data_IF_883206176238
#
_entry.id   IF_883206176238
#
_cell.length_a   1.000
_cell.length_b   1.000
_cell.length_c   1.000
_cell.angle_alpha   90.00
_cell.angle_beta   90.00
_cell.angle_gamma   90.00
#
_symmetry.space_group_name_H-M   'P 1'
#
loop_
_entity.id
_entity.type
_entity.pdbx_description
1 polymer ?
#
# COMPACT_ATOMS: atom_id res chain seq x y z
N UNK A 1 8.26 52.19 27.14
CA UNK A 1 8.71 51.53 26.09
C UNK A 1 7.78 52.15 25.01
N UNK A 2 8.73 52.45 23.61
CA UNK A 2 7.85 52.65 22.45
C UNK A 2 6.82 51.88 22.19
N UNK A 3 5.56 52.30 21.69
CA UNK A 3 4.61 51.58 20.78
C UNK A 3 4.90 51.25 19.66
N UNK A 4 5.84 51.79 18.78
CA UNK A 4 6.21 51.05 17.74
C UNK A 4 6.60 50.04 17.70
N UNK A 5 8.29 50.01 19.50
CA UNK A 5 8.99 48.79 19.84
C UNK A 5 7.70 47.25 20.18
N UNK A 6 6.74 47.77 20.48
CA UNK A 6 5.51 46.84 21.06
C UNK A 6 5.18 46.29 19.99
N UNK A 7 4.42 47.17 19.26
CA UNK A 7 3.93 46.49 17.89
C UNK A 7 5.36 45.38 17.30
N UNK A 8 6.23 46.30 16.78
CA UNK A 8 7.27 45.38 16.12
C UNK A 8 7.23 44.37 16.59
N UNK A 9 7.64 44.59 18.13
CA UNK A 9 8.03 42.76 18.58
C UNK A 9 6.87 41.89 18.52
N UNK A 10 5.86 42.51 18.80
CA UNK A 10 4.22 41.37 18.29
C UNK A 10 4.11 40.30 17.24
N UNK A 11 4.42 41.84 15.98
CA UNK A 11 4.11 41.15 14.43
C UNK A 11 5.83 40.24 14.62
N UNK A 12 6.71 40.34 15.17
CA UNK A 12 8.09 39.77 14.97
C UNK A 12 8.08 38.39 15.77
N UNK A 13 7.19 38.42 16.56
CA UNK A 13 6.94 37.15 17.94
C UNK A 13 5.24 36.33 16.68
N UNK A 14 4.84 36.81 16.41
CA UNK A 14 4.03 36.10 15.72
C UNK A 14 4.20 35.83 14.01
N UNK A 15 4.99 36.29 13.83
CA UNK A 15 6.07 35.76 12.31
C UNK A 15 6.79 34.35 12.98
N UNK A 16 7.56 34.54 14.09
CA UNK A 16 8.19 33.57 14.64
C UNK A 16 7.07 32.15 14.77
N UNK A 17 6.13 32.46 15.38
CA UNK A 17 5.04 30.92 15.85
C UNK A 17 4.37 30.71 14.04
N UNK A 18 4.36 31.74 13.50
CA UNK A 18 3.85 31.37 12.00
C UNK A 18 4.88 30.33 10.96
N UNK A 19 6.40 30.80 11.59
CA UNK A 19 7.30 30.23 10.89
C UNK A 19 7.41 28.82 11.24
N UNK A 20 7.00 28.39 12.78
CA UNK A 20 7.02 27.14 13.45
C UNK A 20 5.86 26.42 12.94
N UNK A 21 5.06 27.18 12.70
CA UNK A 21 3.84 26.08 12.42
C UNK A 21 4.09 25.61 11.28
N UNK A 22 4.53 26.58 10.47
CA UNK A 22 5.15 26.16 8.92
C UNK A 22 5.97 24.89 9.01
N UNK A 23 7.02 25.00 9.38
CA UNK A 23 8.26 24.10 9.51
C UNK A 23 7.73 22.94 10.31
N UNK A 24 6.44 22.65 11.15
CA UNK A 24 6.25 21.74 11.85
C UNK A 24 5.32 21.05 11.57
N UNK A 25 4.48 21.58 9.98
CA UNK A 25 3.54 21.31 9.25
C UNK A 25 4.41 20.60 7.86
N UNK A 26 5.31 21.07 7.55
CA UNK A 26 5.70 20.60 6.28
C UNK A 26 6.77 19.13 6.78
N UNK A 27 7.59 18.93 8.09
CA UNK A 27 7.85 18.03 8.44
C UNK A 27 7.16 16.67 8.37
N UNK A 28 5.83 17.39 9.35
CA UNK A 28 4.38 16.08 9.74
C UNK A 28 3.97 15.58 8.11
N UNK A 29 3.97 16.54 7.11
CA UNK A 29 3.79 15.95 5.45
C UNK A 29 4.21 15.11 5.32
N UNK A 30 6.06 15.62 5.11
CA UNK A 30 6.89 14.65 4.77
C UNK A 30 6.89 13.36 5.39
N UNK A 31 6.74 13.23 6.31
CA UNK A 31 6.99 12.12 7.54
C UNK A 31 5.36 11.20 7.10
N UNK A 32 4.57 11.63 6.97
CA UNK A 32 3.19 11.11 6.39
C UNK A 32 3.58 10.46 5.27
N UNK A 33 4.14 11.19 4.34
CA UNK A 33 4.83 11.06 2.72
C UNK A 33 5.56 9.86 2.86
N UNK A 34 6.62 9.86 3.50
CA UNK A 34 7.76 9.10 3.32
C UNK A 34 6.94 7.52 3.95
N UNK A 35 6.28 7.56 4.95
CA UNK A 35 5.33 6.17 5.20
C UNK A 35 4.33 5.73 4.07
N UNK A 36 3.43 6.65 3.43
CA UNK A 36 2.22 6.13 2.27
C UNK A 36 3.33 5.95 1.47
N UNK A 37 4.53 6.37 0.96
CA UNK A 37 5.87 5.80 -0.07
C UNK A 37 5.89 4.24 0.60
N UNK A 38 6.60 4.15 1.33
CA UNK A 38 6.31 2.47 2.55
C UNK A 38 5.29 1.48 2.02
N UNK A 39 4.56 2.28 1.80
CA UNK A 39 2.68 1.31 1.56
C UNK A 39 2.93 0.90 0.87
N UNK A 40 3.49 2.47 -0.67
CA UNK A 40 2.57 2.03 -2.13
C UNK A 40 4.15 1.14 -2.32
N UNK A 41 5.09 0.52 -1.68
CA UNK A 41 6.19 0.27 -2.46
C UNK A 41 5.68 -1.48 -1.97
N UNK A 42 5.03 -2.25 -0.89
CA UNK A 42 4.67 -2.89 -0.46
C UNK A 42 3.50 -3.39 -0.96
N UNK A 43 2.82 -2.11 -1.53
CA UNK A 43 1.53 -3.03 -2.02
C UNK A 43 1.90 -3.18 -3.53
N UNK A 44 2.64 -2.59 -3.98
CA UNK A 44 3.11 -3.16 -5.41
C UNK A 44 4.16 -3.98 -5.63
N UNK A 45 4.86 -4.49 -4.60
CA UNK A 45 6.05 -5.79 -4.68
C UNK A 45 4.86 -6.92 -4.45
N UNK A 46 3.81 -6.77 -3.31
CA UNK A 46 3.02 -7.93 -3.46
C UNK A 46 1.81 -7.92 -4.58
N UNK A 47 1.67 -7.14 -5.34
CA UNK A 47 0.48 -7.18 -6.62
C UNK A 47 1.94 -8.00 -7.78
N UNK A 48 2.63 -7.35 -8.01
CA UNK A 48 3.67 -8.29 -8.60
C UNK A 48 3.79 -9.53 -8.06
N UNK A 49 3.98 -10.07 -6.61
CA UNK A 49 4.08 -11.50 -6.43
C UNK A 49 2.35 -12.35 -6.57
N UNK A 50 1.58 -11.42 -7.04
CA UNK A 50 0.69 -12.35 -6.90
C UNK A 50 -0.06 -12.40 -8.70
N UNK A 51 1.00 -11.63 -9.40
CA UNK A 51 0.98 -12.64 -11.02
C UNK A 51 1.34 -13.63 -11.12
N UNK A 52 2.47 -13.87 -10.22
CA UNK A 52 3.26 -15.37 -10.56
C UNK A 52 2.27 -16.32 -10.57
N UNK A 53 1.45 -16.79 -9.66
CA UNK A 53 0.55 -17.59 -9.18
C UNK A 53 -0.22 -18.02 -10.84
N UNK A 54 -1.05 -17.34 -11.09
CA UNK A 54 -1.88 -17.02 -12.49
C UNK A 54 -1.21 -17.89 -13.54
N UNK A 55 0.28 -17.35 -13.73
CA UNK A 55 1.28 -17.45 -14.67
C UNK A 55 1.78 -18.88 -14.48
N UNK A 56 1.87 -19.25 -13.93
CA UNK A 56 2.17 -20.67 -13.28
C UNK A 56 1.19 -21.46 -13.42
N UNK A 57 0.42 -21.45 -13.12
CA UNK A 57 -1.09 -21.88 -13.32
C UNK A 57 -1.25 -21.94 -14.68
N UNK A 58 -1.01 -21.15 -15.60
CA UNK A 58 -1.20 -21.06 -17.24
C UNK A 58 0.24 -22.17 -17.76
N UNK A 59 0.84 -21.99 -17.35
CA UNK A 59 2.26 -22.67 -17.51
C UNK A 59 1.68 -23.93 -17.45
N UNK A 60 1.75 -24.66 -16.16
CA UNK A 60 1.22 -26.08 -16.39
C UNK A 60 -0.30 -27.07 -16.80
N UNK A 61 -0.96 -25.77 -17.16
CA UNK A 61 -1.59 -26.59 -18.14
C UNK A 61 -1.13 -26.01 -19.75
N UNK A 62 -0.40 -26.06 -19.84
CA UNK A 62 -0.10 -26.04 -21.47
C UNK A 62 -0.13 -27.76 -21.75
N UNK A 63 -0.40 -27.91 -23.15
CA UNK A 63 -0.60 -29.30 -23.40
C UNK A 63 0.53 -29.93 -24.34
N UNK A 64 1.72 -29.08 -24.75
CA UNK A 64 2.58 -29.70 -25.86
C UNK A 64 4.14 -28.55 -25.09
N UNK A 65 5.04 -29.35 -25.53
CA UNK A 65 6.36 -29.45 -25.08
C UNK A 65 7.06 -27.80 -25.47
N UNK A 66 6.76 -27.13 -26.82
CA UNK A 66 6.63 -26.40 -27.18
C UNK A 66 6.22 -25.00 -26.57
N UNK A 67 4.72 -25.17 -26.34
CA UNK A 67 4.19 -24.03 -25.49
C UNK A 67 4.78 -24.21 -24.50
N UNK A 68 5.03 -25.15 -23.72
CA UNK A 68 5.53 -25.25 -22.22
C UNK A 68 6.75 -24.28 -22.36
N UNK A 69 7.87 -24.87 -23.05
CA UNK A 69 9.18 -24.20 -22.98
C UNK A 69 9.02 -22.43 -23.12
N UNK A 70 7.80 -22.08 -24.18
CA UNK A 70 7.87 -20.81 -24.47
C UNK A 70 7.21 -20.23 -23.45
N UNK A 71 6.29 -20.50 -22.66
CA UNK A 71 5.67 -20.20 -21.41
C UNK A 71 6.58 -20.08 -20.15
N UNK A 72 7.08 -20.98 -20.34
CA UNK A 72 8.68 -21.10 -19.07
C UNK A 72 9.47 -20.25 -18.56
N UNK A 73 9.80 -20.07 -20.18
CA UNK A 73 11.02 -18.54 -20.73
C UNK A 73 10.59 -17.47 -20.25
N UNK A 74 9.46 -17.13 -20.31
CA UNK A 74 8.29 -15.53 -20.07
C UNK A 74 8.53 -15.53 -18.69
N UNK A 75 8.13 -16.93 -17.64
CA UNK A 75 7.98 -17.09 -16.31
C UNK A 75 9.26 -16.79 -15.70
N UNK A 76 10.28 -17.50 -16.00
CA UNK A 76 11.57 -17.31 -15.93
C UNK A 76 12.18 -16.08 -15.89
N UNK A 77 11.87 -15.29 -16.96
CA UNK A 77 12.29 -13.98 -17.05
C UNK A 77 12.03 -12.89 -16.02
N UNK A 78 10.65 -13.23 -15.98
CA UNK A 78 9.88 -12.30 -15.00
C UNK A 78 10.04 -12.20 -13.49
N UNK A 79 10.22 -13.71 -13.31
CA UNK A 79 10.49 -14.52 -11.67
C UNK A 79 12.18 -14.06 -11.16
N UNK A 80 12.97 -14.29 -12.60
CA UNK A 80 13.84 -13.19 -12.11
C UNK A 80 14.07 -11.83 -11.98
N UNK A 81 13.35 -11.14 -12.17
CA UNK A 81 13.24 -9.66 -12.63
C UNK A 81 12.70 -9.47 -10.89
N UNK A 82 11.48 -10.45 -11.24
CA UNK A 82 11.19 -10.08 -9.46
C UNK A 82 12.05 -10.26 -8.48
N UNK A 83 12.78 -11.51 -8.25
CA UNK A 83 13.69 -11.67 -6.95
C UNK A 83 15.12 -10.31 -7.33
N UNK A 84 15.21 -10.11 -8.34
CA UNK A 84 16.06 -9.02 -8.13
C UNK A 84 15.39 -7.58 -7.75
N UNK A 85 14.50 -7.11 -7.84
CA UNK A 85 13.86 -6.38 -7.50
C UNK A 85 13.77 -6.38 -5.99
N UNK A 86 12.89 -7.76 -5.31
CA UNK A 86 13.07 -8.07 -3.81
C UNK A 86 13.96 -8.20 -3.00
N UNK A 87 15.26 -8.76 -3.58
CA UNK A 87 16.45 -7.92 -3.12
C UNK A 87 16.94 -7.07 -2.87
N UNK A 88 16.42 -6.25 -3.77
CA UNK A 88 16.94 -4.74 -3.45
C UNK A 88 16.44 -4.15 -2.26
N UNK A 89 14.62 -4.33 -2.35
CA UNK A 89 13.79 -4.18 -0.93
C UNK A 89 14.07 -4.58 0.80
N UNK A 90 14.60 -6.05 -0.10
CA UNK A 90 14.95 -6.40 1.23
C UNK A 90 16.25 -6.19 2.26
N UNK A 91 17.59 -5.00 1.18
CA UNK A 91 18.34 -4.72 1.81
C UNK A 91 17.84 -3.20 2.68
N UNK A 92 17.00 -2.72 2.17
CA UNK A 92 16.21 -1.39 2.40
C UNK A 92 15.31 -1.22 3.62
N UNK A 93 15.39 -2.61 4.70
CA UNK A 93 15.23 -2.26 5.92
C UNK A 93 13.76 -2.33 5.57
N UNK A 94 12.73 -2.10 4.66
CA UNK A 94 11.59 -1.14 4.51
C UNK A 94 10.31 -2.21 6.21
N UNK A 95 10.90 -3.89 6.21
CA UNK A 95 10.33 -4.35 6.90
C UNK A 95 10.63 -5.38 7.73
N UNK A 96 9.77 -6.12 8.74
CA UNK A 96 10.25 -7.25 9.54
C UNK A 96 10.16 -8.03 7.96
N UNK A 97 11.15 -8.61 7.28
CA UNK A 97 10.30 -9.07 6.04
C UNK A 97 10.88 -10.97 6.45
N UNK A 98 11.27 -11.33 7.65
CA UNK A 98 11.71 -12.81 8.02
C UNK A 98 10.25 -13.65 7.51
N UNK A 99 9.32 -12.97 7.32
CA UNK A 99 7.98 -13.95 7.23
C UNK A 99 8.11 -13.99 5.36
N UNK A 100 8.50 -13.15 4.96
CA UNK A 100 8.65 -12.83 3.39
C UNK A 100 9.28 -13.66 2.75
N UNK A 101 10.61 -13.50 3.04
CA UNK A 101 11.77 -14.82 2.39
C UNK A 101 11.34 -15.79 2.62
N UNK A 102 10.50 -16.56 3.50
CA UNK A 102 10.54 -17.85 3.86
C UNK A 102 9.57 -18.18 2.72
N UNK A 103 8.69 -17.34 2.16
CA UNK A 103 7.53 -17.68 1.43
C UNK A 103 7.99 -17.50 0.22
N UNK A 104 8.73 -16.89 -0.26
CA UNK A 104 9.52 -16.47 -1.40
C UNK A 104 10.26 -17.65 -2.07
N UNK A 105 10.82 -17.99 -0.89
CA UNK A 105 11.96 -19.51 -0.81
C UNK A 105 10.59 -20.37 -1.74
N UNK A 106 10.02 -20.64 -0.81
CA UNK A 106 9.14 -21.74 -0.64
C UNK A 106 8.37 -21.68 -2.04
N UNK A 107 7.79 -20.58 -2.62
CA UNK A 107 7.45 -20.10 -4.02
C UNK A 107 7.89 -20.93 -4.83
N UNK A 108 9.46 -20.77 -4.74
CA UNK A 108 10.05 -20.73 -5.83
C UNK A 108 10.72 -22.53 -6.16
N UNK A 109 10.52 -23.43 -4.81
CA UNK A 109 10.93 -24.71 -4.35
C UNK A 109 9.53 -25.13 -4.86
N UNK A 110 7.97 -25.16 -4.74
CA UNK A 110 7.20 -25.59 -5.36
C UNK A 110 7.05 -25.19 -6.85
N UNK A 111 7.15 -24.31 -7.29
CA UNK A 111 7.21 -23.96 -9.07
C UNK A 111 8.28 -24.27 -9.58
N UNK A 112 9.46 -24.98 -8.91
CA UNK A 112 10.45 -25.26 -9.91
C UNK A 112 10.17 -27.55 -9.71
N UNK A 113 9.40 -27.49 -8.99
CA UNK A 113 9.38 -29.06 -8.40
C UNK A 113 7.95 -29.27 -9.54
N UNK A 114 7.05 -28.66 -9.49
CA UNK A 114 5.94 -28.08 -10.72
C UNK A 114 6.57 -27.91 -12.07
N UNK A 115 7.30 -27.22 -12.27
CA UNK A 115 7.32 -27.41 -13.63
C UNK A 115 7.92 -28.64 -14.30
N UNK A 116 8.96 -28.85 -12.73
CA UNK A 116 9.62 -30.64 -13.63
C UNK A 116 8.71 -31.52 -13.81
N UNK A 117 7.51 -31.99 -12.50
CA UNK A 117 6.64 -32.51 -12.55
C UNK A 117 5.59 -32.04 -14.07
N UNK A 118 5.38 -30.87 -14.40
CA UNK A 118 4.49 -30.64 -15.94
C UNK A 118 5.32 -31.36 -16.85
N UNK A 119 6.57 -30.93 -16.99
CA UNK A 119 7.70 -31.18 -18.07
C UNK A 119 7.48 -32.53 -18.48
N UNK A 120 7.61 -33.74 -17.65
CA UNK A 120 8.17 -35.31 -17.61
C UNK A 120 6.62 -35.65 -17.93
N UNK A 121 5.27 -34.87 -17.39
CA UNK A 121 4.53 -35.05 -17.81
C UNK A 121 3.74 -35.30 -18.98
N UNK A 122 4.23 -34.15 -20.30
CA UNK A 122 4.14 -33.70 -21.24
C UNK A 122 4.54 -34.81 -21.88
N UNK A 123 6.70 -34.97 -21.36
CA UNK A 123 7.30 -36.31 -22.25
C UNK A 123 6.54 -37.64 -22.39
N UNK A 124 6.18 -38.12 -20.91
CA UNK A 124 4.79 -39.03 -21.15
C UNK A 124 3.76 -38.83 -22.09
N UNK A 125 3.01 -38.26 -22.06
CA UNK A 125 1.91 -37.89 -23.12
C UNK A 125 2.62 -38.02 -24.90
N UNK A 126 3.79 -37.33 -24.86
CA UNK A 126 4.41 -37.62 -26.23
C UNK A 126 4.70 -39.24 -26.60
N UNK A 127 5.66 -39.77 -25.54
CA UNK A 127 6.18 -41.10 -25.83
C UNK A 127 4.83 -42.42 -25.96
N UNK A 128 3.81 -42.11 -25.04
CA UNK A 128 2.48 -42.48 -24.74
C UNK A 128 1.36 -42.67 -26.80
N UNK A 129 1.53 -41.50 -27.23
CA UNK A 129 0.79 -41.32 -28.41
C UNK A 129 1.55 -41.97 -29.51
N UNK A 130 2.91 -42.37 -29.48
CA UNK A 130 3.62 -43.17 -30.25
C UNK A 130 4.09 -44.33 -29.74
N UNK A 131 3.62 -44.89 -28.20
CA UNK A 131 3.17 -46.13 -28.57
C UNK A 131 1.94 -46.51 -28.65
N UNK A 132 1.04 -46.07 -28.43
CA UNK A 132 -0.39 -46.33 -28.82
C UNK A 132 -0.28 -46.60 -30.09
N UNK A 133 0.22 -46.20 -31.08
CA UNK A 133 -0.05 -47.01 -32.65
C UNK A 133 0.56 -48.15 -32.47
N UNK A 134 1.93 -47.98 -31.73
CA UNK A 134 2.87 -48.88 -31.90
C UNK A 134 2.02 -50.50 -31.51
N UNK A 135 1.72 -50.30 -30.27
CA UNK A 135 0.46 -51.11 -29.76
C UNK A 135 -0.62 -51.53 -30.28
N UNK A 136 -1.43 -50.67 -30.64
CA UNK A 136 -2.19 -51.26 -31.90
C UNK A 136 -1.91 -52.32 -32.69
N UNK A 137 -0.93 -51.58 -33.87
CA UNK A 137 -0.14 -52.12 -34.65
C UNK A 137 0.05 -53.74 -34.38
N UNK A 138 0.83 -53.93 -33.36
CA UNK A 138 1.09 -55.41 -32.46
C UNK A 138 -0.12 -56.28 -32.15
N UNK A 139 -0.96 -55.67 -31.82
CA UNK A 139 -2.64 -56.20 -30.99
C UNK A 139 -3.04 -56.80 -32.43
N UNK A 140 -3.09 -55.93 -34.08
CA UNK A 140 -3.85 -56.52 -35.01
C UNK A 140 -2.88 -57.51 -35.43
N UNK A 141 -1.86 -57.22 -35.32
CA UNK A 141 -0.89 -58.92 -35.57
C UNK A 141 -1.77 -59.56 -34.76
N UNK A 142 -1.14 -59.81 -33.61
CA UNK A 142 -2.01 -60.61 -32.63
C UNK A 142 -3.02 -61.61 -33.27
N UNK A 143 -4.30 -60.73 -33.04
CA UNK A 143 -5.81 -60.93 -33.69
C UNK A 143 -5.53 -61.76 -34.88
N UNK A 144 -5.07 -61.12 -35.92
CA UNK A 144 -5.15 -61.95 -37.03
C UNK A 144 -4.33 -63.45 -37.10
N UNK A 145 -3.05 -63.81 -36.63
CA UNK A 145 -2.60 -64.50 -36.58
C UNK A 145 -3.60 -65.26 -35.57
N UNK A 146 -4.03 -65.39 -34.46
CA UNK A 146 -4.66 -66.46 -33.63
C UNK A 146 -6.25 -66.56 -34.13
N UNK A 147 -7.14 -65.34 -34.85
CA UNK A 147 -8.09 -66.14 -34.99
C UNK A 147 -8.65 -66.32 -36.13
N UNK A 148 -6.75 -66.77 -36.91
CA UNK A 148 -7.17 -67.76 -37.99
C UNK A 148 -6.79 -69.29 -37.80
N UNK A 149 -6.71 -69.68 -36.66
CA UNK A 149 -6.41 -71.16 -35.85
C UNK A 149 -7.97 -71.63 -35.56
N UNK A 150 -9.34 -70.67 -35.87
CA UNK A 150 -10.31 -71.18 -35.15
C UNK A 150 -10.23 -71.88 -33.77
N UNK A 151 -9.56 -71.48 -32.30
CA UNK A 151 -9.55 -71.51 -31.07
C UNK A 151 -10.72 -70.06 -30.34
N UNK A 152 -11.90 -70.87 -30.17
CA UNK A 152 -12.89 -69.94 -29.64
C UNK A 152 -12.43 -69.20 -28.27
N UNK A 153 -11.41 -69.94 -27.89
CA UNK A 153 -10.63 -69.93 -26.33
C UNK A 153 -10.17 -68.46 -26.40
N UNK A 154 -9.03 -68.95 -27.65
CA UNK A 154 -8.14 -68.29 -27.41
C UNK A 154 -8.58 -66.78 -28.15
N UNK A 155 -9.28 -66.59 -29.14
CA UNK A 155 -10.65 -65.45 -29.71
C UNK A 155 -10.74 -64.62 -28.28
N UNK A 156 -11.68 -65.03 -27.63
CA UNK A 156 -12.00 -64.77 -26.54
C UNK A 156 -10.85 -63.83 -25.44
N UNK A 157 -10.03 -64.88 -25.40
CA UNK A 157 -8.85 -63.94 -24.50
C UNK A 157 -7.71 -62.89 -25.26
N UNK A 158 -7.73 -63.06 -26.37
CA UNK A 158 -7.36 -61.83 -26.95
C UNK A 158 -8.15 -60.62 -27.00
N UNK A 159 -9.19 -60.81 -26.93
CA UNK A 159 -10.34 -60.07 -26.96
C UNK A 159 -10.10 -58.95 -25.35
N UNK A 160 -10.21 -60.26 -24.43
CA UNK A 160 -9.75 -59.60 -23.46
C UNK A 160 -8.46 -59.06 -23.13
N UNK A 161 -7.84 -59.02 -23.75
CA UNK A 161 -6.44 -58.01 -23.71
C UNK A 161 -6.53 -57.02 -24.71
N UNK A 162 -7.35 -57.16 -25.22
CA UNK A 162 -7.90 -55.38 -26.27
C UNK A 162 -8.47 -54.72 -25.08
N UNK A 163 -9.49 -55.54 -24.31
CA UNK A 163 -9.99 -54.73 -23.18
C UNK A 163 -9.35 -54.01 -21.96
N UNK A 164 -8.48 -55.04 -21.56
CA UNK A 164 -7.47 -54.32 -20.76
C UNK A 164 -6.47 -53.57 -20.88
N UNK A 165 -5.94 -53.63 -22.40
CA UNK A 165 -5.14 -52.64 -22.78
C UNK A 165 -6.03 -51.51 -22.59
N UNK A 166 -7.38 -51.08 -23.10
CA UNK A 166 -7.98 -49.67 -23.72
C UNK A 166 -8.47 -49.53 -22.32
N UNK A 167 -8.51 -50.67 -20.93
CA UNK A 167 -9.08 -49.81 -19.87
C UNK A 167 -7.07 -49.60 -19.07
N UNK A 168 -6.00 -49.77 -19.03
CA UNK A 168 -4.75 -49.14 -18.54
C UNK A 168 -4.52 -47.76 -19.32
N UNK A 169 -4.53 -48.28 -20.75
CA UNK A 169 -4.04 -47.23 -21.72
C UNK A 169 -4.89 -45.69 -21.14
N UNK A 170 -6.49 -45.97 -21.81
CA UNK A 170 -7.07 -44.50 -21.96
C UNK A 170 -8.27 -44.61 -20.82
N UNK A 171 -8.37 -45.96 -19.98
CA UNK A 171 -9.71 -45.00 -18.79
C UNK A 171 -9.15 -44.72 -17.64
N UNK A 172 -8.57 -45.54 -17.12
CA UNK A 172 -7.60 -46.15 -15.29
C UNK A 172 -6.65 -45.76 -15.08
N UNK A 173 -5.62 -46.09 -16.36
CA UNK A 173 -4.39 -45.62 -16.16
C UNK A 173 -3.45 -46.03 -14.46
N UNK A 174 -4.07 -47.20 -14.13
CA UNK A 174 -3.37 -47.74 -12.46
C UNK A 174 -2.87 -49.03 -13.26
N UNK A 175 -1.77 -48.88 -11.76
CA UNK A 175 -1.09 -50.37 -11.50
C UNK A 175 -1.39 -51.90 -11.01
N UNK A 176 -2.42 -51.99 -11.25
CA UNK A 176 -3.55 -52.97 -10.83
C UNK A 176 -4.11 -53.64 -12.28
N UNK A 177 -4.93 -52.56 -13.20
CA UNK A 177 -4.87 -52.85 -14.82
C UNK A 177 -4.01 -53.28 -15.57
N UNK A 178 -3.12 -52.20 -15.49
CA UNK A 178 -1.43 -52.94 -16.36
C UNK A 178 -1.09 -54.37 -15.40
N UNK A 179 -1.39 -54.68 -14.03
CA UNK A 179 -0.99 -56.51 -14.06
C UNK A 179 -1.57 -57.13 -14.23
N UNK A 180 -3.20 -56.89 -14.50
CA UNK A 180 -3.96 -57.98 -14.80
C UNK A 180 -3.96 -57.99 -16.68
N UNK A 181 -2.85 -56.94 -17.21
CA UNK A 181 -2.99 -57.29 -18.83
C UNK A 181 -1.20 -57.48 -19.11
N UNK A 182 -0.29 -57.89 -18.10
CA UNK A 182 0.51 -58.67 -18.04
C UNK A 182 0.51 -59.97 -17.96
N UNK A 183 -0.68 -60.26 -17.33
CA UNK A 183 -0.91 -61.53 -16.14
C UNK A 183 -1.52 -62.28 -17.75
N UNK A 184 -2.75 -61.64 -18.10
CA UNK A 184 -3.65 -62.24 -19.58
C UNK A 184 -2.64 -62.53 -20.22
N UNK A 185 -1.65 -61.72 -21.15
CA UNK A 185 -0.47 -62.06 -22.09
C UNK A 185 0.45 -63.37 -21.63
N UNK A 186 0.56 -63.37 -20.33
CA UNK A 186 1.53 -64.83 -19.57
C UNK A 186 0.62 -66.07 -19.85
N UNK A 187 -1.41 -65.66 -19.72
CA UNK A 187 -1.83 -67.00 -19.77
C UNK A 187 -2.24 -67.57 -21.11
N UNK A 188 -2.38 -66.53 -22.06
CA UNK A 188 -2.34 -66.79 -23.36
C UNK A 188 -1.19 -67.30 -24.11
N UNK A 189 -0.22 -67.04 -24.00
CA UNK A 189 1.22 -67.27 -24.02
C UNK A 189 1.38 -68.86 -23.96
N UNK A 190 1.40 -68.87 -22.60
CA UNK A 190 1.23 -70.75 -21.68
C UNK A 190 0.28 -71.51 -22.53
N UNK A 191 -1.09 -70.73 -23.36
CA UNK A 191 -1.97 -71.37 -24.12
C UNK A 191 -1.69 -71.46 -25.08
N UNK A 192 -1.29 -71.00 -25.87
CA UNK A 192 -0.84 -70.98 -27.05
C UNK A 192 0.19 -72.49 -27.14
N UNK A 193 1.53 -72.16 -26.12
CA UNK A 193 2.36 -73.11 -25.84
C UNK A 193 1.45 -74.73 -25.83
N UNK A 194 0.56 -74.74 -25.11
CA UNK A 194 -0.26 -76.35 -24.89
C UNK A 194 -1.20 -76.13 -26.08
N UNK A 195 -1.55 -75.65 -26.92
CA UNK A 195 -2.77 -75.90 -27.75
C UNK A 195 -2.28 -76.60 -28.67
N UNK A 196 -3.12 -77.21 -29.93
CA UNK A 196 -2.39 -77.93 -30.78
C UNK A 196 -2.29 -77.66 -32.34
N UNK A 197 -2.02 -76.73 -32.00
CA UNK A 197 -1.62 -75.82 -33.68
C UNK A 197 0.04 -76.45 -33.83
N UNK A 198 0.10 -76.06 -34.73
CA UNK A 198 1.63 -76.46 -35.77
C UNK A 198 3.15 -75.64 -34.90
N UNK A 199 3.97 -76.06 -34.69
CA UNK A 199 5.27 -75.91 -33.93
C UNK A 199 5.79 -74.65 -34.68
N UNK A 200 5.68 -74.08 -36.30
CA UNK A 200 5.87 -72.76 -36.66
C UNK A 200 4.70 -72.35 -36.43
N UNK A 201 3.98 -72.30 -36.28
CA UNK A 201 2.78 -71.08 -35.82
C UNK A 201 2.89 -70.94 -34.02
N UNK A 202 3.04 -71.63 -33.38
CA UNK A 202 3.27 -71.54 -31.98
C UNK A 202 4.27 -70.65 -31.50
N UNK A 203 5.72 -71.00 -32.80
CA UNK A 203 6.95 -70.02 -32.15
C UNK A 203 6.44 -68.65 -33.21
N UNK A 204 5.33 -68.42 -33.94
CA UNK A 204 5.40 -67.25 -34.38
C UNK A 204 4.54 -66.51 -33.78
N UNK A 205 3.68 -66.90 -33.08
CA UNK A 205 2.33 -66.49 -31.57
C UNK A 205 3.55 -66.10 -30.77
N UNK A 206 4.29 -67.01 -30.38
CA UNK A 206 5.40 -66.67 -28.81
C UNK A 206 6.33 -65.56 -29.38
N UNK A 207 6.22 -65.20 -30.48
CA UNK A 207 7.54 -63.98 -30.47
C UNK A 207 6.73 -63.27 -30.47
N UNK A 208 5.35 -63.05 -31.26
CA UNK A 208 4.78 -61.62 -31.50
C UNK A 208 4.01 -61.68 -29.88
N UNK A 209 3.66 -61.94 -29.04
CA UNK A 209 2.78 -62.16 -27.86
C UNK A 209 4.45 -61.33 -26.68
N UNK A 210 5.36 -62.20 -27.47
CA UNK A 210 6.68 -61.41 -26.70
C UNK A 210 6.93 -59.90 -26.81
N UNK A 211 7.08 -59.68 -28.35
CA UNK A 211 6.92 -58.05 -28.82
C UNK A 211 6.17 -57.21 -27.92
N UNK A 212 5.06 -58.24 -28.15
CA UNK A 212 3.64 -57.29 -27.48
C UNK A 212 4.27 -56.81 -25.97
N UNK A 213 4.06 -58.05 -25.16
CA UNK A 213 4.34 -57.81 -23.89
C UNK A 213 5.36 -56.87 -23.14
N UNK A 214 6.77 -56.86 -24.47
CA UNK A 214 7.88 -55.59 -23.87
C UNK A 214 6.95 -54.60 -24.42
N UNK A 215 6.45 -53.91 -25.45
CA UNK A 215 5.71 -52.97 -25.76
C UNK A 215 4.47 -52.32 -25.02
N UNK A 216 3.95 -53.59 -24.17
CA UNK A 216 2.77 -53.48 -23.25
C UNK A 216 3.83 -52.89 -22.01
N UNK A 217 4.85 -54.00 -21.87
CA UNK A 217 5.66 -53.43 -20.04
C UNK A 217 6.07 -52.17 -19.60
N UNK A 218 6.95 -51.69 -21.28
CA UNK A 218 7.12 -49.92 -21.63
C UNK A 218 5.86 -49.23 -20.89
N UNK A 219 4.98 -49.27 -22.29
CA UNK A 219 4.12 -48.69 -21.78
C UNK A 219 3.48 -48.03 -20.95
N UNK A 220 2.93 -49.36 -20.30
CA UNK A 220 2.36 -49.67 -19.37
C UNK A 220 2.76 -48.79 -17.93
N UNK A 221 4.06 -49.35 -18.01
CA UNK A 221 5.38 -47.98 -16.63
C UNK A 221 4.95 -46.95 -17.05
N UNK A 222 4.82 -46.32 -18.83
CA UNK A 222 5.14 -44.75 -18.59
C UNK A 222 3.44 -44.04 -18.00
N UNK A 223 2.74 -45.33 -18.38
CA UNK A 223 1.14 -44.50 -17.75
C UNK A 223 1.02 -44.52 -16.32
N UNK A 224 1.16 -45.71 -15.58
CA UNK A 224 1.01 -45.57 -14.49
C UNK A 224 1.86 -44.43 -13.68
N UNK A 225 3.46 -44.27 -14.40
CA UNK A 225 4.34 -43.23 -14.21
C UNK A 225 3.54 -42.12 -14.42
N UNK A 226 2.97 -41.30 -15.43
CA UNK A 226 2.19 -40.28 -15.45
C UNK A 226 1.14 -40.31 -14.40
N UNK A 227 0.57 -40.90 -14.03
CA UNK A 227 -0.86 -41.08 -13.20
C UNK A 227 -0.14 -40.68 -11.38
N UNK A 228 0.76 -40.66 -11.55
CA UNK A 228 1.63 -40.50 -10.25
C UNK A 228 2.43 -38.99 -10.46
N UNK A 229 2.70 -38.54 -11.35
CA UNK A 229 2.97 -37.17 -11.97
C UNK A 229 1.68 -36.72 -11.93
N UNK A 230 0.89 -37.21 -12.62
CA UNK A 230 -0.61 -36.16 -12.78
C UNK A 230 -0.79 -35.76 -10.90
N UNK A 231 -0.78 -36.86 -10.18
CA UNK A 231 -0.92 -36.10 -8.21
C UNK A 231 0.29 -35.77 -8.46
N UNK A 232 1.29 -35.88 -8.06
CA UNK A 232 2.46 -34.86 -7.55
C UNK A 232 2.01 -33.46 -7.57
N UNK A 233 1.60 -33.18 -9.57
CA UNK A 233 1.44 -31.86 -9.90
C UNK A 233 0.10 -31.28 -9.35
N UNK A 234 -0.95 -31.88 -8.82
CA UNK A 234 -2.07 -31.62 -8.25
C UNK A 234 -1.98 -31.48 -6.87
N UNK A 235 -1.05 -31.70 -5.98
CA UNK A 235 -0.51 -31.80 -4.64
C UNK A 235 0.26 -30.57 -4.46
N UNK A 236 1.19 -30.21 -5.40
CA UNK A 236 2.18 -28.97 -5.84
C UNK A 236 1.18 -27.48 -6.43
N UNK A 237 -0.01 -27.71 -7.01
CA UNK A 237 -0.93 -26.97 -7.41
C UNK A 237 -1.55 -26.23 -5.69
N UNK A 238 -1.87 -27.47 -5.09
CA UNK A 238 -2.65 -27.27 -3.79
C UNK A 238 -1.60 -26.60 -3.01
N UNK A 239 -0.59 -26.89 -3.14
CA UNK A 239 0.43 -26.39 -1.88
C UNK A 239 0.33 -25.15 -2.15
N UNK A 240 0.67 -24.75 -3.89
CA UNK A 240 1.08 -23.29 -3.91
C UNK A 240 -0.24 -22.70 -3.85
N UNK A 241 -1.62 -22.90 -4.03
CA UNK A 241 -2.63 -22.10 -3.50
C UNK A 241 -3.24 -21.50 -2.42
N UNK A 242 -2.50 -22.92 -1.28
CA UNK A 242 -2.02 -22.57 -0.14
C UNK A 242 -1.12 -21.44 0.42
N UNK A 243 -0.52 -21.56 -0.28
CA UNK A 243 1.18 -20.63 0.41
C UNK A 243 0.15 -19.07 -0.34
N UNK A 244 -0.40 -18.97 -1.79
CA UNK A 244 -1.03 -17.84 -1.90
C UNK A 244 -2.22 -17.43 -0.98
N UNK A 245 -2.38 -18.26 -0.61
CA UNK A 245 -3.69 -17.43 0.50
C UNK A 245 -2.73 -17.20 1.54
N UNK A 246 -2.02 -18.11 2.11
CA UNK A 246 -0.88 -17.35 3.23
C UNK A 246 -0.57 -16.50 3.14
N UNK A 247 -0.10 -15.82 1.68
CA UNK A 247 0.37 -14.54 1.78
C UNK A 247 -0.39 -13.74 1.14
N UNK A 248 -1.42 -13.52 1.20
CA UNK A 248 -2.66 -12.89 1.48
C UNK A 248 -3.35 -12.09 2.09
N UNK A 249 -3.26 -13.42 3.09
CA UNK A 249 -3.70 -13.16 5.21
C UNK A 249 -1.85 -12.38 5.69
N UNK A 250 -1.18 -12.96 5.19
CA UNK A 250 0.26 -12.08 5.90
C UNK A 250 0.45 -10.96 5.20
N UNK A 251 0.16 -10.39 4.34
CA UNK A 251 -0.44 -9.05 3.74
C UNK A 251 -1.44 -8.43 4.50
N UNK A 252 -2.70 -8.68 4.39
CA UNK A 252 -3.81 -7.96 4.90
C UNK A 252 -3.27 -7.46 6.19
N UNK A 253 -2.54 -8.38 7.00
CA UNK A 253 -1.94 -8.09 8.25
C UNK A 253 -1.05 -7.04 8.63
N UNK A 254 -0.15 -6.93 7.39
CA UNK A 254 1.34 -6.43 7.46
C UNK A 254 0.25 -4.96 6.78
N UNK A 255 -0.44 -4.26 5.98
CA UNK A 255 -1.38 -3.27 5.61
C UNK A 255 -1.88 -3.28 6.78
N UNK A 256 -2.88 -3.78 7.43
CA UNK A 256 -3.75 -3.36 8.38
C UNK A 256 -2.48 -2.94 9.51
N UNK A 257 -1.57 -3.18 9.76
CA UNK A 257 -0.53 -2.79 10.74
C UNK A 257 -0.30 -1.51 10.43
N UNK A 258 0.57 -1.27 9.40
CA UNK A 258 1.13 -0.27 8.71
C UNK A 258 0.09 0.69 8.55
N UNK A 259 -1.04 0.55 8.15
CA UNK A 259 -2.28 1.81 8.14
C UNK A 259 -2.23 2.24 9.42
N UNK A 260 -2.65 1.42 10.77
CA UNK A 260 -3.15 1.80 11.82
C UNK A 260 -1.58 2.62 12.61
N UNK A 261 0.00 2.54 12.14
CA UNK A 261 0.85 3.16 12.23
C UNK A 261 0.67 4.38 11.80
N UNK A 262 0.08 4.77 10.51
CA UNK A 262 0.00 5.83 9.63
C UNK A 262 -1.22 6.68 10.48
N UNK A 263 -1.67 5.85 10.55
CA UNK A 263 -2.91 6.72 11.76
C UNK A 263 -2.63 7.34 12.73
N UNK A 264 -2.22 6.62 13.72
CA UNK A 264 -1.42 6.53 14.69
C UNK A 264 -0.71 8.43 14.83
N UNK A 265 0.27 7.96 13.36
CA UNK A 265 1.36 9.17 13.27
C UNK A 265 0.29 10.78 12.86
N UNK A 266 -0.85 10.46 12.10
CA UNK A 266 -1.52 11.40 11.73
C UNK A 266 -2.55 12.07 12.91
N UNK A 267 -3.05 11.47 13.70
CA UNK A 267 -3.53 11.77 14.95
C UNK A 267 -2.43 12.31 15.91
N UNK A 268 -1.70 12.19 16.22
CA UNK A 268 -0.75 12.36 17.21
C UNK A 268 -0.11 14.48 16.54
N UNK A 269 0.36 14.27 15.05
CA UNK A 269 0.52 15.50 14.41
C UNK A 269 -0.52 16.10 14.50
N UNK A 270 -2.17 15.82 14.26
CA UNK A 270 -3.05 16.58 14.24
C UNK A 270 -3.41 17.07 15.31
N UNK A 271 -2.86 15.95 16.87
CA UNK A 271 -3.22 16.99 18.22
C UNK A 271 -2.24 18.09 18.38
N UNK A 272 -1.07 17.71 17.51
CA UNK A 272 0.02 18.90 17.83
C UNK A 272 -0.44 20.32 17.41
N UNK A 273 -0.72 19.72 16.25
CA UNK A 273 -1.56 21.01 15.34
C UNK A 273 -2.54 21.93 15.90
N UNK A 274 -3.38 21.23 16.33
CA UNK A 274 -4.28 21.71 17.37
C UNK A 274 -4.34 22.64 18.35
N UNK A 275 -3.30 21.97 19.19
CA UNK A 275 -2.41 22.45 20.79
C UNK A 275 -1.99 23.87 20.26
N UNK A 276 -1.21 23.83 19.23
CA UNK A 276 -0.49 25.18 18.49
C UNK A 276 -1.68 26.27 17.99
N UNK A 277 -2.49 25.98 17.30
CA UNK A 277 -3.88 27.11 16.77
C UNK A 277 -4.31 27.48 18.41
N UNK A 278 -4.66 26.60 19.19
CA UNK A 278 -5.46 26.91 20.50
C UNK A 278 -4.26 27.61 20.74
N UNK A 279 -3.32 27.74 21.54
CA UNK A 279 -1.66 27.96 21.72
C UNK A 279 -2.05 29.60 21.08
N UNK A 280 -1.97 29.71 19.67
CA UNK A 280 -1.54 31.03 19.10
C UNK A 280 -3.10 31.83 19.15
N UNK A 281 -3.83 31.34 19.15
CA UNK A 281 -5.62 31.97 19.54
C UNK A 281 -5.16 32.45 20.26
N UNK A 282 -5.14 31.66 21.83
CA UNK A 282 -4.97 32.52 23.02
C UNK A 282 -3.89 33.71 23.35
N UNK A 283 -2.90 33.49 22.34
CA UNK A 283 -1.40 34.52 22.87
C UNK A 283 -2.17 35.73 22.07
N UNK A 284 -3.32 35.61 20.89
CA UNK A 284 -3.31 36.65 20.04
C UNK A 284 -4.79 37.54 20.62
N UNK A 285 -5.16 37.02 21.68
CA UNK A 285 -6.21 37.70 22.67
C UNK A 285 -5.52 38.21 23.59
N UNK A 286 -4.50 37.59 24.55
CA UNK A 286 -3.57 38.30 25.25
C UNK A 286 -3.45 39.33 24.80
N UNK A 287 -2.17 39.39 23.55
CA UNK A 287 -1.57 40.74 22.77
C UNK A 287 -2.89 42.09 23.05
N UNK A 288 -4.16 41.40 22.28
CA UNK A 288 -4.77 42.20 21.84
C UNK A 288 -5.60 43.13 23.38
N UNK A 289 -5.94 42.24 24.24
CA UNK A 289 -6.08 43.00 25.34
C UNK A 289 -5.07 43.66 26.05
N UNK A 290 -3.73 43.31 25.92
CA UNK A 290 -2.89 44.24 26.51
C UNK A 290 -2.21 45.39 25.55
N UNK A 291 -2.70 45.25 24.16
CA UNK A 291 -2.45 46.54 23.40
C UNK A 291 -3.38 47.46 24.08
N UNK A 292 -4.86 47.13 23.74
CA UNK A 292 -6.21 47.72 24.08
C UNK A 292 -6.31 48.26 25.62
N UNK A 293 -5.37 47.30 26.38
CA UNK A 293 -5.53 48.34 27.78
C UNK A 293 -4.32 49.32 27.91
N UNK A 294 -3.02 49.30 27.24
CA UNK A 294 -2.04 49.59 27.10
C UNK A 294 -2.11 51.28 26.39
N UNK A 295 -3.10 50.60 25.28
CA UNK A 295 -3.33 52.27 24.41
C UNK A 295 -4.75 52.97 24.42
N UNK A 296 -5.42 52.19 25.06
CA UNK A 296 -6.93 53.06 25.03
C UNK A 296 -7.32 53.57 26.93
N UNK A 297 -6.61 53.31 27.45
CA UNK A 297 -6.16 53.25 28.59
C UNK A 297 -5.94 54.84 28.55
N UNK A 298 -4.67 54.67 28.36
CA UNK A 298 -3.96 56.33 27.83
C UNK A 298 -4.28 57.44 27.21
N UNK A 299 -5.18 56.84 25.84
CA UNK A 299 -5.94 57.55 25.43
C UNK A 299 -7.04 58.39 26.39
N UNK A 300 -7.45 57.57 26.86
CA UNK A 300 -8.84 57.66 27.26
C UNK A 300 -8.84 58.76 28.68
N UNK A 301 -7.61 58.71 29.47
CA UNK A 301 -7.26 59.76 30.64
C UNK A 301 -6.67 60.97 29.54
N UNK A 302 -6.02 61.14 28.73
CA UNK A 302 -5.86 62.29 28.00
C UNK A 302 -6.91 62.81 27.52
N UNK A 303 -7.92 62.28 26.95
CA UNK A 303 -9.40 62.83 26.83
C UNK A 303 -10.59 63.44 27.87
N UNK A 304 -10.57 62.65 28.95
CA UNK A 304 -11.11 62.89 29.62
C UNK A 304 -10.51 64.33 30.00
N UNK A 305 -9.16 64.28 30.20
CA UNK A 305 -9.04 65.89 31.18
C UNK A 305 -8.63 67.17 29.84
N UNK A 306 -8.62 66.38 28.61
CA UNK A 306 -9.28 67.74 27.85
C UNK A 306 -10.41 67.82 27.85
N UNK A 307 -11.76 67.25 27.96
CA UNK A 307 -12.63 67.35 28.25
C UNK A 307 -13.09 68.23 29.60
N UNK A 308 -12.59 68.03 30.47
CA UNK A 308 -12.63 68.77 31.99
C UNK A 308 -12.15 70.19 31.37
N UNK A 309 -11.04 70.11 30.51
CA UNK A 309 -9.92 71.61 30.22
C UNK A 309 -11.14 72.91 29.37
N UNK A 310 -12.14 71.77 28.88
CA UNK A 310 -12.68 72.71 27.28
C UNK A 310 -14.06 73.43 28.47
N UNK A 311 -14.56 72.39 29.48
CA UNK A 311 -15.29 73.12 30.55
C UNK A 311 -15.04 74.30 31.47
N UNK A 312 -13.60 74.63 30.82
CA UNK A 312 -12.91 75.91 31.79
C UNK A 312 -12.42 75.48 33.05
N UNK A 313 -11.86 73.86 33.24
CA UNK A 313 -11.04 73.71 34.46
C UNK A 313 -10.03 73.82 34.42
N UNK A 314 -9.43 74.86 34.38
CA UNK A 314 -7.41 74.71 34.19
C UNK A 314 -6.40 74.54 34.62
N UNK A 315 -7.19 73.56 36.46
CA UNK A 315 -6.49 72.97 37.14
C UNK A 315 -6.13 71.79 36.71
N UNK A 316 -7.12 70.88 36.21
CA UNK A 316 -6.72 69.66 35.84
C UNK A 316 -5.17 69.68 35.81
N UNK A 317 -4.64 68.32 36.68
CA UNK A 317 -3.33 68.01 36.33
C UNK A 317 -3.18 66.59 34.96
N UNK A 318 -2.24 66.88 34.06
CA UNK A 318 -2.59 66.03 33.34
C UNK A 318 -1.35 64.91 33.81
N UNK A 319 -1.77 63.90 34.41
CA UNK A 319 -1.00 62.70 34.64
C UNK A 319 -0.67 61.91 33.43
N UNK A 320 0.90 61.98 33.37
CA UNK A 320 1.44 61.27 32.19
C UNK A 320 2.13 60.06 32.68
N UNK A 321 1.24 59.49 33.86
CA UNK A 321 2.33 58.37 33.73
C UNK A 321 1.83 56.96 33.30
N UNK A 322 1.63 57.21 32.02
CA UNK A 322 1.86 55.74 31.13
C UNK A 322 2.75 55.03 30.97
N UNK A 323 2.87 53.81 30.82
CA UNK A 323 3.74 53.10 30.14
C UNK A 323 4.91 53.46 28.95
N UNK A 324 3.62 54.04 27.57
CA UNK A 324 3.39 54.48 26.35
C UNK A 324 4.22 55.72 26.57
N UNK A 325 5.67 55.59 26.06
CA UNK A 325 6.38 57.28 25.56
C UNK A 325 5.51 58.27 24.87
N UNK A 326 5.18 57.67 23.62
CA UNK A 326 4.21 58.58 22.88
C UNK A 326 2.99 59.28 23.16
N UNK A 327 2.56 58.43 24.00
CA UNK A 327 1.20 58.56 25.15
C UNK A 327 1.65 60.14 25.65
N UNK A 328 2.84 59.93 26.73
CA UNK A 328 3.36 60.79 27.71
C UNK A 328 3.77 62.18 26.99
N UNK A 329 4.43 61.77 25.72
CA UNK A 329 4.67 62.46 24.72
C UNK A 329 3.42 63.51 24.32
N UNK A 330 2.21 63.03 23.95
CA UNK A 330 0.74 63.66 23.77
C UNK A 330 0.32 64.29 25.25
N UNK A 331 0.52 63.59 25.85
CA UNK A 331 0.12 64.31 27.31
C UNK A 331 0.92 65.66 27.75
N UNK A 332 1.99 65.18 27.65
CA UNK A 332 3.11 66.85 27.36
C UNK A 332 2.97 67.75 26.72
N UNK A 333 2.66 67.54 25.37
CA UNK A 333 2.32 68.45 24.28
C UNK A 333 1.32 69.14 24.79
N UNK A 334 -0.03 68.71 25.11
CA UNK A 334 -1.64 68.90 25.49
C UNK A 334 -1.49 69.90 27.03
N UNK A 335 0.08 69.65 28.23
CA UNK A 335 0.07 70.43 28.87
C UNK A 335 0.79 71.63 28.72
N UNK A 336 1.53 71.57 27.60
CA UNK A 336 1.95 72.66 27.33
C UNK A 336 0.95 74.02 26.90
N UNK A 337 0.15 73.21 25.69
CA UNK A 337 -0.74 74.07 25.11
C UNK A 337 -1.70 74.54 26.35
N UNK A 338 -2.09 73.68 27.21
CA UNK A 338 -3.15 73.87 28.12
C UNK A 338 -2.66 75.24 29.39
N UNK A 339 -1.53 75.02 29.88
CA UNK A 339 -1.03 76.32 30.64
C UNK A 339 -0.53 77.56 29.34
N UNK A 340 -0.28 77.47 28.25
CA UNK A 340 -0.66 78.90 27.80
C UNK A 340 -1.69 78.85 27.14
N UNK A 341 -3.10 78.55 27.20
CA UNK A 341 -4.15 78.68 26.91
C UNK A 341 -5.01 79.23 28.52
N UNK A 342 -4.53 78.61 29.55
CA UNK A 342 -5.03 79.16 31.01
C UNK A 342 -4.49 80.92 31.44
N UNK A 343 -2.89 81.23 30.44
CA UNK A 343 -2.32 82.41 30.51
C UNK A 343 -2.77 83.11 29.94
N UNK A 344 -3.39 82.87 28.78
CA UNK A 344 -4.30 83.82 27.73
C UNK A 344 -5.63 84.42 28.50
N UNK A 345 -6.33 83.16 28.97
CA UNK A 345 -7.55 83.39 29.49
C UNK A 345 -7.17 84.51 30.73
N UNK A 346 -6.14 84.34 31.49
CA UNK A 346 -6.11 85.21 32.85
C UNK A 346 -5.29 86.61 32.21
N UNK A 347 -5.01 86.51 31.48
CA UNK A 347 -4.20 88.01 31.18
C UNK A 347 -5.54 88.58 30.19
N UNK A 348 -6.71 87.97 29.81
CA UNK A 348 -8.03 88.25 29.16
C UNK A 348 -8.79 89.10 30.37
N UNK A 349 -8.74 88.65 31.48
CA UNK A 349 -9.39 88.84 32.64
C UNK A 349 -9.09 90.21 33.04
N UNK A 350 -7.82 89.88 33.52
CA UNK A 350 -6.79 91.11 34.09
C UNK A 350 -7.14 91.92 32.81
N UNK A 351 -7.16 92.08 31.85
CA UNK A 351 -7.38 93.14 30.58
C UNK A 351 -8.75 93.86 30.98
N UNK A 352 -9.77 92.80 30.95
CA UNK A 352 -10.98 92.96 31.32
C UNK A 352 -11.53 94.22 32.57
N UNK A 353 -10.85 93.04 33.45
CA UNK A 353 -10.96 94.31 35.14
C UNK A 353 -10.11 95.35 35.10
N UNK A 354 -9.31 95.47 34.43
CA UNK A 354 -8.48 97.04 34.39
C UNK A 354 -9.34 98.08 33.68
N UNK A 355 -10.12 97.95 32.66
CA UNK A 355 -10.85 98.59 31.27
C UNK A 355 -11.56 98.52 32.06
N UNK A 356 -12.56 97.85 32.71
CA UNK A 356 -13.66 98.59 33.40
C UNK A 356 -13.70 99.49 34.85
N UNK A 357 -12.69 99.63 34.96
CA UNK A 357 -11.93 100.75 35.64
C UNK A 357 -11.61 101.50 35.48
N UNK A 358 -10.94 101.42 34.24
CA UNK A 358 -10.77 102.96 33.47
C UNK A 358 -12.17 103.31 32.96
N UNK A 359 -13.36 102.95 32.80
CA UNK A 359 -14.31 103.56 32.22
C UNK A 359 -15.54 104.09 33.26
N UNK A 360 -15.35 104.25 34.72
CA UNK A 360 -16.02 104.87 35.60
C UNK A 360 -15.09 105.95 35.98
N UNK A 361 -15.27 107.33 35.74
CA UNK A 361 -16.54 108.14 35.95
C UNK A 361 -16.78 109.23 35.05
N UNK A 362 -16.87 108.86 33.59
CA UNK A 362 -17.05 110.11 32.91
C UNK A 362 -18.89 110.03 32.40
N UNK A 363 -19.21 108.83 32.47
CA UNK A 363 -20.72 108.10 32.56
C UNK A 363 -22.01 108.26 33.21
N UNK A 364 -21.37 109.63 34.25
CA UNK A 364 -22.29 109.73 35.30
C UNK A 364 -22.43 111.50 35.00
N UNK A 365 -21.99 112.21 33.88
CA UNK A 365 -22.50 113.48 33.73
C UNK A 365 -23.75 113.04 32.48
N UNK A 366 -23.73 112.02 31.37
CA UNK A 366 -25.41 112.16 30.52
C UNK A 366 -26.43 111.45 31.31
N UNK A 367 -26.93 111.35 32.42
CA UNK A 367 -27.73 110.98 33.07
C UNK A 367 -27.98 112.06 34.15
N UNK A 368 -27.52 113.21 34.29
CA UNK A 368 -27.35 114.35 34.50
C UNK A 368 -28.36 115.34 33.59
N UNK A 369 -28.47 114.98 32.62
CA UNK A 369 -29.02 116.45 31.60
C UNK A 369 -29.96 115.94 31.00
N UNK A 370 -30.82 114.86 31.91
CA UNK A 370 -32.52 114.22 31.40
C UNK A 370 -32.99 114.39 32.54
N UNK A 371 -33.29 115.83 32.90
CA UNK A 371 -34.88 116.65 33.46
C UNK A 371 -34.64 117.95 32.94
#
# INVERSE_FOLDING_TARGET
MKLSTLMAGSFLFMGIILLAIGIFGTLSIQEIQNKYTELHNVSEHIEKFNQFTPKMVKLVNTKTIEEFETQKKAFETEENSFMQEHSKISEENYFDIIAHDSQTDKFSIISSELIEAHKQFLNHGEVLVKGQELEETQYEKLVILLSSHGNDGLETDIAKIGLLSKQTLYNYKNKDSFSKWLDKIDSVTTEVKESDITQVEKDSAIEILTEYKEIVSTYGNIVVSQKNIEKIRQDKIDELILLNQQVQQERHKAISAKTAEIEAIVSDKNNIIYNLMIFTLLISIALGILISHSISGGIRHITENVEEISKGNFNVEIDSKTSIEEINMLGRALDRIMKTMKLAVLETEFRYKNTKDSISPENKLNEAFRV
#
